data_IF_705912277216
#
_entry.id   IF_705912277216
#
_cell.length_a   1.000
_cell.length_b   1.000
_cell.length_c   1.000
_cell.angle_alpha   90.00
_cell.angle_beta   90.00
_cell.angle_gamma   90.00
#
_symmetry.space_group_name_H-M   'P 1'
#
loop_
_entity.id
_entity.type
_entity.pdbx_description
1 polymer ?
#
# COMPACT_ATOMS: atom_id res chain seq x y z
N UNK A 1 -36.80 -12.44 13.91
CA UNK A 1 -36.42 -11.95 14.81
C UNK A 1 -34.57 -11.08 15.33
N UNK A 2 -34.39 -10.07 14.56
CA UNK A 2 -32.82 -9.77 14.70
C UNK A 2 -32.63 -9.06 15.75
N UNK A 3 -31.32 -9.93 16.21
CA UNK A 3 -30.67 -9.66 17.27
C UNK A 3 -29.90 -8.33 17.02
N UNK A 4 -30.17 -7.49 17.55
CA UNK A 4 -29.27 -5.90 17.72
C UNK A 4 -27.83 -6.71 18.47
N UNK A 5 -26.76 -6.17 18.02
CA UNK A 5 -25.27 -6.41 17.88
C UNK A 5 -24.94 -5.35 18.92
N UNK A 6 -24.85 -5.98 20.27
CA UNK A 6 -24.25 -4.93 21.53
C UNK A 6 -23.39 -4.07 20.49
N UNK A 7 -23.23 -3.03 20.26
CA UNK A 7 -22.89 -1.54 20.06
C UNK A 7 -21.93 -1.38 21.21
N UNK A 8 -21.40 -1.57 22.61
CA UNK A 8 -20.87 -1.53 23.98
C UNK A 8 -19.43 -1.46 23.93
N UNK A 9 -18.81 -1.89 22.85
CA UNK A 9 -17.21 -1.88 23.04
C UNK A 9 -16.53 -2.17 21.91
N UNK A 10 -16.73 -0.94 21.06
CA UNK A 10 -15.96 -0.79 19.85
C UNK A 10 -14.95 0.34 20.41
N UNK A 11 -13.48 -0.03 20.64
CA UNK A 11 -12.70 0.84 20.61
C UNK A 11 -13.42 2.16 18.93
N UNK A 12 -13.06 2.84 19.10
CA UNK A 12 -12.98 4.26 18.30
C UNK A 12 -12.39 3.73 17.15
N UNK A 13 -11.06 3.20 17.27
CA UNK A 13 -10.33 2.81 16.08
C UNK A 13 -9.98 1.42 15.59
N UNK A 14 -11.08 0.34 15.86
CA UNK A 14 -11.28 -0.04 14.66
C UNK A 14 -12.42 0.14 13.54
N UNK A 15 -11.70 0.23 12.79
CA UNK A 15 -12.57 0.72 11.51
C UNK A 15 -13.75 -0.10 11.56
N UNK A 16 -15.10 0.76 11.32
CA UNK A 16 -16.13 0.57 11.18
C UNK A 16 -16.28 -0.75 10.15
N UNK A 17 -16.66 -2.31 10.57
CA UNK A 17 -16.79 -3.52 9.85
C UNK A 17 -17.69 -2.34 8.99
N UNK A 18 -16.88 -2.60 7.81
CA UNK A 18 -17.17 -1.52 6.10
C UNK A 18 -18.64 -2.45 6.04
N UNK A 19 -19.74 -1.39 5.59
CA UNK A 19 -21.22 -2.02 5.16
C UNK A 19 -20.36 -3.51 3.53
N UNK A 20 -19.88 -2.80 2.69
CA UNK A 20 -19.36 -3.35 1.71
C UNK A 20 -19.11 -4.88 2.49
N UNK A 21 -18.10 -5.30 3.41
CA UNK A 21 -18.00 -7.01 4.11
C UNK A 21 -19.11 -7.83 4.31
N UNK A 22 -20.04 -6.68 4.93
CA UNK A 22 -21.63 -7.42 5.19
C UNK A 22 -22.35 -7.76 3.69
N UNK A 23 -21.90 -6.93 2.74
CA UNK A 23 -23.01 -7.22 1.11
C UNK A 23 -21.77 -7.96 0.55
N UNK A 24 -20.72 -8.47 0.57
CA UNK A 24 -20.04 -9.40 0.64
C UNK A 24 -20.31 -10.51 0.67
N UNK A 25 -20.48 -10.91 2.24
CA UNK A 25 -20.83 -12.25 2.38
C UNK A 25 -22.30 -12.60 2.25
N UNK A 26 -23.28 -11.42 2.15
CA UNK A 26 -24.61 -11.57 1.71
C UNK A 26 -24.44 -11.88 0.30
N UNK A 27 -23.81 -11.99 -0.78
CA UNK A 27 -23.19 -12.43 -1.76
C UNK A 27 -22.20 -13.70 -1.91
N UNK A 28 -22.34 -13.96 -1.01
CA UNK A 28 -21.56 -15.81 -0.68
C UNK A 28 -20.00 -15.78 -1.75
N UNK A 29 -19.67 -14.46 -1.89
CA UNK A 29 -18.01 -14.41 -2.35
C UNK A 29 -17.19 -14.39 -1.02
N UNK A 30 -15.97 -15.21 -1.43
CA UNK A 30 -14.87 -15.31 -0.15
C UNK A 30 -14.99 -14.32 0.46
N UNK A 31 -14.48 -13.74 1.43
CA UNK A 31 -14.35 -12.44 1.78
C UNK A 31 -12.50 -12.43 2.37
N UNK A 32 -12.05 -11.81 1.47
CA UNK A 32 -10.59 -11.78 2.21
C UNK A 32 -10.89 -10.65 3.41
N UNK A 33 -10.76 -11.35 4.15
CA UNK A 33 -11.25 -10.97 5.82
C UNK A 33 -9.93 -9.61 5.89
N UNK A 34 -10.70 -8.58 6.30
CA UNK A 34 -9.50 -7.47 6.60
C UNK A 34 -10.08 -7.59 8.26
N UNK A 35 -9.33 -8.05 9.04
CA UNK A 35 -8.78 -8.32 10.48
C UNK A 35 -7.75 -7.65 10.76
N UNK A 36 -8.18 -6.21 10.80
CA UNK A 36 -6.95 -5.87 12.06
C UNK A 36 -7.78 -5.84 13.51
N UNK A 37 -6.82 -7.87 13.30
CA UNK A 37 -7.08 -7.49 14.86
C UNK A 37 -6.42 -6.59 15.75
N UNK A 38 -6.79 -6.44 16.89
CA UNK A 38 -6.19 -5.84 17.63
C UNK A 38 -5.20 -6.37 18.55
N UNK A 39 -4.09 -5.78 17.89
CA UNK A 39 -2.74 -6.26 18.80
C UNK A 39 -2.23 -6.05 20.12
N UNK A 40 -3.17 -6.69 20.86
CA UNK A 40 -2.64 -6.95 22.42
C UNK A 40 -1.83 -6.37 23.18
N UNK A 41 -1.92 -5.56 24.19
CA UNK A 41 -1.00 -4.44 24.22
C UNK A 41 -0.69 -3.09 23.46
N UNK A 42 -1.00 -3.10 22.31
CA UNK A 42 -0.55 -2.06 21.75
C UNK A 42 -1.12 -0.39 22.34
N UNK A 43 -0.23 0.70 22.37
CA UNK A 43 -0.55 1.70 22.82
C UNK A 43 -1.21 2.52 22.11
N UNK A 44 -1.78 3.75 22.12
CA UNK A 44 -2.53 4.40 21.43
C UNK A 44 -2.06 5.70 20.44
N UNK A 45 -2.60 5.38 19.38
CA UNK A 45 -1.46 6.25 18.47
C UNK A 45 -0.96 7.93 19.15
N UNK A 46 -1.95 8.68 20.36
CA UNK A 46 -1.26 9.53 21.10
C UNK A 46 -0.35 9.00 22.13
N UNK A 47 -0.22 7.64 22.81
CA UNK A 47 0.78 7.92 23.31
C UNK A 47 2.04 7.13 22.76
N UNK A 48 1.70 7.10 21.44
CA UNK A 48 2.57 6.03 20.24
C UNK A 48 4.29 7.61 19.69
N UNK A 49 3.34 9.02 19.75
CA UNK A 49 3.66 9.95 19.42
C UNK A 49 4.14 9.49 17.77
N UNK A 50 2.79 8.86 16.95
CA UNK A 50 2.83 8.83 15.55
C UNK A 50 3.05 10.25 14.75
N UNK A 51 3.79 10.42 14.07
CA UNK A 51 3.74 11.39 12.87
C UNK A 51 2.15 11.59 12.57
N UNK A 52 1.24 12.52 12.61
CA UNK A 52 -0.09 12.95 11.82
C UNK A 52 0.03 13.23 10.53
N UNK A 53 -1.00 12.61 9.69
CA UNK A 53 -1.37 12.42 8.63
C UNK A 53 -0.47 11.53 7.44
N UNK A 54 -0.75 11.89 6.44
CA UNK A 54 0.54 10.80 5.87
C UNK A 54 1.22 11.77 4.46
N UNK A 55 2.21 10.97 4.13
CA UNK A 55 3.36 11.71 3.01
C UNK A 55 2.34 11.76 2.18
N UNK A 56 2.84 12.93 0.85
CA UNK A 56 2.11 12.82 0.10
C UNK A 56 3.30 12.33 -1.02
N UNK A 57 2.52 11.52 -1.86
CA UNK A 57 3.52 10.55 -3.35
C UNK A 57 1.98 9.56 -4.08
N UNK A 58 3.10 8.58 -5.20
CA UNK A 58 2.07 7.15 -5.36
C UNK A 58 2.19 6.48 -4.50
N UNK A 59 1.04 6.02 -4.42
CA UNK A 59 0.83 4.29 -3.25
C UNK A 59 0.23 2.83 -4.20
N UNK A 60 0.39 2.16 -3.91
CA UNK A 60 0.11 0.86 -4.70
C UNK A 60 -0.98 0.75 -3.82
N UNK A 61 -2.35 0.80 -4.46
CA UNK A 61 -3.17 0.33 -3.27
C UNK A 61 -3.82 -1.21 -3.95
N UNK A 62 -4.10 -1.14 -4.75
CA UNK A 62 -4.76 -2.88 -5.27
C UNK A 62 -3.84 -2.86 -6.60
N UNK A 63 -4.10 -4.68 -6.84
CA UNK A 63 -3.65 -5.28 -7.99
C UNK A 63 -4.71 -4.74 -9.01
N UNK A 64 -3.89 -4.84 -10.41
CA UNK A 64 -4.62 -4.15 -11.71
C UNK A 64 -6.04 -5.63 -11.98
N UNK A 65 -6.00 -5.95 -11.56
CA UNK A 65 -6.92 -7.53 -11.39
C UNK A 65 -8.18 -7.32 -10.59
N UNK A 66 -7.69 -6.30 -9.32
CA UNK A 66 -8.52 -6.53 -8.16
C UNK A 66 -10.41 -5.64 -8.73
N UNK A 67 -10.25 -5.14 -10.09
CA UNK A 67 -11.45 -4.28 -10.31
C UNK A 67 -11.44 -4.75 -11.66
N UNK A 68 -12.56 -5.52 -12.10
CA UNK A 68 -12.80 -5.97 -13.47
C UNK A 68 -13.91 -4.92 -14.65
N UNK A 69 -13.91 -4.65 -15.58
CA UNK A 69 -14.44 -4.10 -16.34
C UNK A 69 -16.09 -3.96 -16.34
N UNK A 70 -16.58 -2.33 -15.53
CA UNK A 70 -17.84 -2.68 -15.63
C UNK A 70 -17.93 -2.91 -13.99
N UNK A 71 -16.99 -3.00 -13.16
CA UNK A 71 -17.24 -3.48 -11.77
C UNK A 71 -16.98 -2.36 -10.93
N UNK A 72 -17.33 -1.57 -9.88
CA UNK A 72 -16.95 -1.32 -8.64
C UNK A 72 -17.11 -1.48 -7.35
N UNK A 73 -16.16 -0.88 -6.71
CA UNK A 73 -15.69 -1.69 -5.36
C UNK A 73 -15.56 -0.69 -4.69
N UNK A 74 -15.62 -0.87 -3.01
CA UNK A 74 -15.18 0.06 -1.96
C UNK A 74 -13.87 -0.54 -1.87
N UNK A 75 -13.00 0.47 -1.12
CA UNK A 75 -11.43 0.61 -0.66
C UNK A 75 -11.39 1.96 0.45
N UNK A 76 -10.69 1.82 1.59
CA UNK A 76 -9.83 2.23 2.23
C UNK A 76 -8.51 2.34 2.08
N UNK A 77 -8.47 4.01 1.91
CA UNK A 77 -7.00 4.62 2.25
C UNK A 77 -7.04 6.13 3.25
N UNK A 78 -5.68 6.14 3.39
CA UNK A 78 -5.56 7.79 3.76
C UNK A 78 -6.31 8.07 4.68
N UNK A 79 -7.30 7.42 5.57
CA UNK A 79 -7.92 7.33 6.41
C UNK A 79 -9.59 8.10 6.05
N UNK A 80 -9.53 7.44 4.42
CA UNK A 80 -10.61 7.81 3.89
C UNK A 80 -11.32 6.45 2.59
N UNK A 81 -13.16 6.51 2.80
CA UNK A 81 -13.30 5.64 2.04
C UNK A 81 -13.74 6.13 0.55
N UNK A 82 -13.22 5.40 -0.43
CA UNK A 82 -13.19 5.43 -2.03
C UNK A 82 -13.86 4.51 -2.15
N UNK A 83 -14.58 5.17 -3.61
CA UNK A 83 -14.87 4.30 -4.57
C UNK A 83 -14.30 3.96 -5.85
N UNK A 84 -13.73 2.39 -6.32
CA UNK A 84 -12.87 2.29 -7.09
C UNK A 84 -13.61 1.46 -7.96
N UNK A 85 -13.52 1.99 -9.38
CA UNK A 85 -14.05 1.18 -10.60
C UNK A 85 -13.48 1.38 -11.75
N UNK A 86 -13.56 0.08 -12.79
CA UNK A 86 -13.27 0.23 -13.94
C UNK A 86 -14.10 0.53 -14.86
N UNK A 87 -14.20 1.29 -15.79
CA UNK A 87 -14.81 1.86 -16.87
C UNK A 87 -14.87 0.75 -17.94
N UNK A 88 -15.53 1.18 -19.12
CA UNK A 88 -15.93 0.47 -20.67
C UNK A 88 -14.95 0.47 -21.21
N UNK A 89 -13.88 1.81 -21.35
CA UNK A 89 -12.78 1.76 -21.84
C UNK A 89 -11.56 1.35 -21.04
N UNK A 90 -12.11 0.52 -20.26
CA UNK A 90 -10.79 -0.53 -19.41
C UNK A 90 -10.17 0.29 -18.26
N UNK A 91 -10.35 1.77 -18.08
CA UNK A 91 -9.51 2.84 -17.24
C UNK A 91 -10.06 2.59 -15.99
N UNK A 92 -9.26 2.82 -14.84
CA UNK A 92 -9.41 2.67 -13.65
C UNK A 92 -9.55 4.09 -12.99
N UNK A 93 -10.49 4.46 -12.49
CA UNK A 93 -11.05 5.70 -11.57
C UNK A 93 -11.65 5.66 -10.13
N UNK A 94 -11.24 6.74 -9.49
CA UNK A 94 -11.93 6.70 -8.20
C UNK A 94 -12.07 7.99 -7.64
N UNK A 95 -13.62 8.27 -6.36
CA UNK A 95 -13.61 9.58 -5.99
C UNK A 95 -13.64 9.00 -4.66
N UNK A 96 -13.54 10.26 -3.90
CA UNK A 96 -14.28 9.73 -2.46
C UNK A 96 -16.22 9.17 -2.61
N UNK A 97 -16.03 8.34 -1.70
CA UNK A 97 -17.07 7.10 -2.02
C UNK A 97 -18.69 7.58 -1.55
N UNK A 98 -18.44 8.98 -0.90
CA UNK A 98 -20.11 9.05 -0.25
C UNK A 98 -20.38 10.02 -1.07
N UNK A 99 -21.79 9.71 -2.01
CA UNK A 99 -23.06 10.53 -2.70
C UNK A 99 -23.16 11.55 -2.15
N UNK A 100 -23.34 12.81 -3.08
CA UNK A 100 -23.72 14.27 -2.71
C UNK A 100 -25.14 14.10 -2.34
N UNK A 101 -25.70 13.40 -3.09
CA UNK A 101 -27.59 13.54 -2.63
C UNK A 101 -27.55 13.21 -0.99
N UNK A 102 -27.70 12.05 -0.69
CA UNK A 102 -28.02 11.57 0.66
C UNK A 102 -26.98 10.84 1.10
N UNK A 103 -24.90 10.63 0.78
CA UNK A 103 -24.53 10.11 1.67
C UNK A 103 -24.20 8.26 1.36
N UNK A 104 -24.76 8.28 0.47
CA UNK A 104 -25.04 6.39 0.22
C UNK A 104 -23.40 6.15 -0.43
N UNK A 105 -22.63 5.17 0.26
CA UNK A 105 -21.11 4.67 -0.43
C UNK A 105 -21.41 4.05 -2.09
N UNK A 106 -20.75 4.43 -2.90
CA UNK A 106 -20.94 4.77 -4.28
C UNK A 106 -19.74 3.43 -4.75
N UNK A 107 -19.44 3.05 -3.91
CA UNK A 107 -18.11 2.11 -4.19
C UNK A 107 -19.08 0.19 -3.76
N UNK A 108 -20.40 0.65 -3.18
CA UNK A 108 -21.06 -0.56 -2.40
C UNK A 108 -22.40 -0.67 -3.20
N UNK A 109 -22.28 -1.65 -4.40
CA UNK A 109 -23.39 -1.71 -4.79
C UNK A 109 -23.75 -0.71 -5.79
N UNK A 110 -23.02 0.11 -6.17
CA UNK A 110 -22.47 0.51 -7.26
C UNK A 110 -22.84 0.10 -8.53
N UNK A 111 -22.93 1.14 -9.97
CA UNK A 111 -23.26 0.43 -10.97
C UNK A 111 -22.31 1.09 -12.04
N UNK A 112 -21.61 0.33 -12.80
CA UNK A 112 -20.84 1.14 -13.75
C UNK A 112 -21.59 1.85 -15.08
N UNK A 113 -21.84 2.83 -15.75
CA UNK A 113 -22.58 3.18 -17.01
C UNK A 113 -21.32 3.70 -17.42
N UNK A 114 -21.20 2.84 -18.93
CA UNK A 114 -20.19 3.27 -19.84
C UNK A 114 -18.84 4.03 -18.54
N UNK A 115 -18.49 5.47 -18.52
CA UNK A 115 -17.36 5.44 -17.75
C UNK A 115 -17.52 6.03 -16.54
N UNK A 116 -19.47 6.61 -15.98
CA UNK A 116 -19.51 6.98 -15.23
C UNK A 116 -19.77 5.89 -13.78
N UNK A 117 -19.57 6.31 -12.74
CA UNK A 117 -19.93 5.36 -11.73
C UNK A 117 -21.50 5.82 -10.66
N UNK A 118 -22.67 4.64 -11.03
CA UNK A 118 -23.95 5.26 -10.50
C UNK A 118 -23.96 4.86 -9.27
N UNK A 119 -24.73 5.79 -8.42
CA UNK A 119 -24.80 5.52 -7.02
C UNK A 119 -26.26 4.05 -6.97
N UNK A 120 -25.85 3.40 -5.89
CA UNK A 120 -26.69 2.63 -5.58
C UNK A 120 -28.32 2.57 -4.69
N UNK A 121 -28.37 3.96 -4.33
CA UNK A 121 -29.31 4.62 -3.87
C UNK A 121 -30.25 5.29 -5.05
N UNK A 122 -29.68 6.00 -5.51
CA UNK A 122 -30.94 7.09 -6.36
C UNK A 122 -30.30 7.32 -7.83
N UNK A 123 -29.18 6.04 -8.24
CA UNK A 123 -28.75 6.22 -9.57
C UNK A 123 -27.92 7.69 -10.25
N UNK A 124 -27.47 8.26 -9.25
CA UNK A 124 -26.78 9.36 -9.54
C UNK A 124 -25.42 9.05 -10.10
N UNK A 125 -24.86 9.39 -11.63
CA UNK A 125 -24.13 9.22 -12.30
C UNK A 125 -22.80 9.79 -12.21
N UNK A 126 -21.79 9.84 -11.54
CA UNK A 126 -20.67 10.52 -11.39
C UNK A 126 -19.73 10.36 -12.53
N UNK A 127 -18.94 11.45 -12.61
CA UNK A 127 -17.68 11.27 -13.46
C UNK A 127 -16.02 11.61 -13.03
N UNK A 128 -15.63 10.27 -13.04
CA UNK A 128 -14.30 9.87 -12.27
C UNK A 128 -13.41 11.09 -12.77
N UNK A 129 -13.63 11.44 -13.99
CA UNK A 129 -12.11 13.21 -14.26
C UNK A 129 -12.45 14.00 -13.68
N UNK A 130 -13.87 14.61 -13.26
CA UNK A 130 -13.60 15.55 -12.93
C UNK A 130 -14.56 16.00 -12.06
N UNK A 131 -14.83 14.80 -11.10
CA UNK A 131 -16.26 14.80 -9.75
C UNK A 131 -17.34 15.40 -10.27
N UNK A 132 -17.91 15.69 -11.35
CA UNK A 132 -19.10 16.19 -11.40
C UNK A 132 -20.10 14.89 -11.53
N UNK A 133 -21.52 15.73 -11.74
CA UNK A 133 -22.70 14.48 -11.84
C UNK A 133 -22.92 14.84 -13.04
N UNK A 134 -23.40 13.96 -13.78
CA UNK A 134 -23.02 14.11 -15.62
C UNK A 134 -24.89 13.68 -16.14
N UNK A 135 -25.56 12.63 -15.00
CA UNK A 135 -26.62 11.98 -15.43
C UNK A 135 -27.57 12.34 -13.62
N UNK A 136 -28.46 12.53 -13.84
CA UNK A 136 -29.89 11.91 -12.65
C UNK A 136 -31.17 11.53 -13.35
N UNK A 137 -31.26 10.32 -13.53
CA UNK A 137 -32.36 9.48 -14.45
C UNK A 137 -33.44 10.09 -14.15
N UNK A 138 -34.14 10.16 -12.84
CA UNK A 138 -35.39 11.10 -12.75
C UNK A 138 -35.70 12.57 -12.80
N UNK A 139 -34.36 12.88 -12.86
CA UNK A 139 -34.50 14.56 -12.30
C UNK A 139 -34.57 14.87 -14.04
N UNK A 140 -35.66 16.36 -14.58
CA UNK A 140 -35.97 17.22 -15.42
C UNK A 140 -34.60 17.66 -15.60
N UNK A 141 -33.57 18.18 -14.51
CA UNK A 141 -32.56 18.97 -14.94
C UNK A 141 -31.84 18.55 -13.32
N UNK A 142 -30.22 18.61 -13.55
CA UNK A 142 -29.25 18.22 -12.81
C UNK A 142 -29.35 19.89 -12.15
N UNK A 143 -28.95 19.56 -10.75
CA UNK A 143 -29.37 20.95 -10.29
C UNK A 143 -27.44 21.41 -10.36
N UNK A 144 -27.31 23.04 -10.14
CA UNK A 144 -26.22 23.50 -10.92
C UNK A 144 -24.79 23.36 -9.92
N UNK A 145 -25.12 23.04 -8.23
CA UNK A 145 -24.15 22.94 -7.46
C UNK A 145 -23.46 21.27 -7.60
N UNK A 146 -24.50 20.23 -8.66
CA UNK A 146 -23.36 19.42 -9.00
C UNK A 146 -22.60 19.22 -10.24
N UNK A 147 -23.39 20.32 -11.31
CA UNK A 147 -22.62 20.41 -12.36
C UNK A 147 -20.91 20.83 -11.86
N UNK A 148 -20.75 21.35 -11.56
CA UNK A 148 -19.24 21.76 -10.85
C UNK A 148 -18.69 20.45 -9.95
N UNK A 149 -17.05 20.26 -10.14
CA UNK A 149 -16.50 19.69 -9.16
C UNK A 149 -17.34 19.54 -7.71
N UNK A 150 -18.11 18.38 -7.20
CA UNK A 150 -18.48 18.27 -6.17
C UNK A 150 -17.98 16.80 -5.36
N UNK A 151 -17.21 15.88 -5.83
CA UNK A 151 -16.30 15.44 -4.87
C UNK A 151 -15.18 15.10 -5.54
N UNK A 152 -13.65 14.33 -4.69
CA UNK A 152 -13.03 14.57 -4.50
C UNK A 152 -12.58 13.61 -5.84
N UNK A 153 -11.70 13.74 -6.85
CA UNK A 153 -11.07 12.93 -8.00
C UNK A 153 -9.69 12.57 -7.67
N UNK A 154 -9.37 11.43 -7.73
CA UNK A 154 -8.16 10.63 -7.32
C UNK A 154 -6.88 10.88 -8.67
N UNK A 155 -5.92 11.18 -8.66
CA UNK A 155 -4.99 10.65 -9.62
C UNK A 155 -4.58 9.16 -9.21
N UNK A 156 -4.77 8.78 -10.89
CA UNK A 156 -4.58 7.23 -10.74
C UNK A 156 -4.07 7.15 -12.24
N UNK A 157 -3.18 5.95 -12.04
CA UNK A 157 -2.39 5.17 -13.21
C UNK A 157 -2.21 3.70 -12.60
N UNK A 158 -2.24 2.62 -13.72
CA UNK A 158 -1.77 1.12 -13.56
C UNK A 158 -0.40 1.12 -14.35
N UNK A 159 0.40 0.68 -13.42
CA UNK A 159 1.82 0.21 -13.88
C UNK A 159 2.28 -0.98 -13.16
N UNK A 160 2.95 -2.02 -13.58
CA UNK A 160 3.66 -2.68 -12.89
C UNK A 160 2.92 -4.10 -12.21
N UNK A 161 1.50 -4.12 -12.93
CA UNK A 161 0.71 -4.80 -12.78
C UNK A 161 -0.32 -4.35 -11.38
N UNK A 162 0.12 -3.00 -10.97
CA UNK A 162 -0.52 -2.10 -9.56
C UNK A 162 -1.59 -1.19 -10.24
N UNK A 163 -2.89 -1.35 -9.65
CA UNK A 163 -3.33 0.24 -9.27
C UNK A 163 -2.59 1.39 -8.31
N UNK A 164 -2.40 1.84 -8.63
CA UNK A 164 -1.60 3.90 -8.39
C UNK A 164 -2.13 4.36 -7.83
N UNK A 165 -2.92 4.95 -6.87
CA UNK A 165 -3.41 6.38 -6.49
C UNK A 165 -2.24 7.27 -5.93
N UNK A 166 -2.13 8.80 -6.15
CA UNK A 166 -1.69 9.81 -5.76
C UNK A 166 -2.05 10.50 -5.06
N UNK A 167 -1.71 10.32 -3.53
CA UNK A 167 -2.16 11.25 -2.02
C UNK A 167 -1.32 12.53 -2.09
N UNK A 168 -1.74 13.65 -2.12
CA UNK A 168 -1.50 14.90 -1.24
C UNK A 168 -2.38 15.71 -0.55
N UNK A 169 -2.18 16.06 0.41
CA UNK A 169 -3.01 16.56 1.25
C UNK A 169 -3.82 18.28 0.74
N UNK A 170 -3.38 18.99 -0.06
CA UNK A 170 -4.05 19.87 -0.44
C UNK A 170 -4.19 19.66 -2.03
N UNK A 171 -4.73 18.44 -2.95
CA UNK A 171 -4.82 17.88 -3.55
C UNK A 171 -3.88 18.22 -4.87
N UNK A 172 -2.83 18.83 -4.94
CA UNK A 172 -1.71 18.89 -5.72
C UNK A 172 -1.52 17.72 -6.44
N UNK A 173 -1.44 17.75 -7.81
CA UNK A 173 -0.41 17.74 -8.95
C UNK A 173 0.37 16.22 -9.09
N UNK A 174 0.40 15.13 -9.51
CA UNK A 174 2.11 14.02 -9.25
C UNK A 174 2.73 14.77 -9.63
N UNK A 175 4.32 14.68 -8.91
CA UNK A 175 5.24 15.62 -8.84
C UNK A 175 6.45 14.93 -9.69
N UNK A 176 5.91 13.49 -9.68
CA UNK A 176 6.77 12.48 -10.34
C UNK A 176 6.26 11.41 -10.61
N UNK A 177 6.62 10.73 -11.32
CA UNK A 177 5.30 9.06 -11.86
C UNK A 177 5.74 7.88 -11.53
N UNK A 178 5.38 7.36 -11.44
CA UNK A 178 5.02 5.77 -10.93
C UNK A 178 6.63 5.00 -11.91
N UNK A 179 7.78 4.78 -11.02
CA UNK A 179 8.87 3.72 -11.98
C UNK A 179 8.31 2.70 -12.56
N UNK A 180 8.68 1.94 -13.67
CA UNK A 180 8.23 1.01 -14.38
C UNK A 180 9.67 0.05 -14.42
N UNK A 181 9.16 -1.22 -14.07
CA UNK A 181 9.94 -2.42 -13.88
C UNK A 181 9.75 -3.23 -15.04
N UNK A 182 9.87 -3.66 -16.45
CA UNK A 182 10.03 -4.32 -17.08
C UNK A 182 9.25 -6.23 -16.89
N UNK A 183 10.37 -6.63 -15.94
CA UNK A 183 10.00 -7.78 -15.05
C UNK A 183 8.64 -8.17 -15.09
N UNK A 184 7.94 -7.20 -14.30
CA UNK A 184 6.30 -7.27 -13.75
C UNK A 184 5.38 -7.96 -15.07
N UNK A 185 6.02 -7.46 -16.51
CA UNK A 185 5.06 -8.37 -17.84
C UNK A 185 6.24 -9.30 -18.69
N UNK A 186 6.95 -9.06 -18.38
CA UNK A 186 8.24 -9.94 -19.19
C UNK A 186 8.03 -11.90 -18.73
N UNK A 187 7.23 -11.91 -20.50
CA UNK A 187 7.07 -13.65 -20.04
C UNK A 187 8.53 -14.59 -19.30
N UNK A 188 9.43 -14.22 -19.59
CA UNK A 188 10.17 -14.74 -19.07
C UNK A 188 10.61 -14.77 -17.43
N UNK A 189 9.42 -14.06 -16.95
CA UNK A 189 9.66 -14.10 -15.58
C UNK A 189 8.10 -14.11 -15.16
N UNK A 190 8.17 -15.02 -13.83
CA UNK A 190 7.09 -15.32 -12.99
C UNK A 190 6.08 -14.15 -13.06
N UNK A 191 4.59 -14.41 -12.82
CA UNK A 191 3.61 -13.83 -11.76
C UNK A 191 3.89 -13.51 -10.66
N UNK A 192 4.04 -12.92 -9.97
CA UNK A 192 3.68 -12.10 -8.99
C UNK A 192 3.09 -12.93 -7.69
N UNK A 193 4.21 -13.54 -7.00
CA UNK A 193 4.00 -13.95 -5.55
C UNK A 193 4.00 -13.34 -4.66
N UNK A 194 2.37 -12.89 -4.30
CA UNK A 194 1.97 -11.86 -3.26
C UNK A 194 2.04 -12.86 -1.88
N UNK A 195 2.69 -11.56 -0.83
CA UNK A 195 2.89 -11.57 0.42
C UNK A 195 2.00 -10.65 0.99
N UNK A 196 0.71 -10.59 2.33
CA UNK A 196 0.32 -9.19 2.41
C UNK A 196 0.46 -9.36 4.07
N UNK A 197 0.37 -8.05 4.58
CA UNK A 197 0.52 -8.34 5.75
C UNK A 197 -0.35 -6.34 6.58
N UNK A 198 -0.69 -6.53 7.42
CA UNK A 198 -1.23 -5.52 8.13
C UNK A 198 -0.18 -4.77 9.63
N UNK A 199 0.15 -4.09 9.00
CA UNK A 199 1.48 -3.19 9.86
C UNK A 199 1.02 -1.91 10.89
N UNK A 200 0.79 -2.04 12.02
CA UNK A 200 0.22 -0.94 13.18
C UNK A 200 1.54 0.01 13.38
N UNK A 201 1.62 1.15 12.64
CA UNK A 201 3.07 1.95 12.67
C UNK A 201 2.76 3.41 11.84
N UNK A 202 3.43 4.09 11.56
CA UNK A 202 3.81 4.82 10.61
C UNK A 202 4.33 4.57 9.41
N UNK A 203 4.10 5.00 8.53
CA UNK A 203 4.92 4.58 7.02
C UNK A 203 6.17 4.83 7.35
N UNK A 204 6.66 6.32 7.87
CA UNK A 204 7.85 6.55 8.46
C UNK A 204 9.01 6.06 9.30
N UNK A 205 8.02 5.00 10.20
CA UNK A 205 8.69 4.11 10.96
C UNK A 205 9.17 2.80 10.34
N UNK A 206 8.28 2.54 9.00
CA UNK A 206 8.80 1.66 8.49
C UNK A 206 10.18 1.50 7.35
N UNK A 207 10.10 3.31 6.92
CA UNK A 207 10.89 3.59 6.17
C UNK A 207 12.28 3.96 6.79
N UNK A 208 12.55 4.20 7.55
CA UNK A 208 13.49 4.41 8.39
C UNK A 208 14.27 3.41 8.37
N UNK A 209 13.50 2.12 8.51
CA UNK A 209 14.69 0.48 8.97
C UNK A 209 15.54 0.37 7.39
N UNK A 210 15.04 0.86 6.07
CA UNK A 210 15.87 0.96 4.96
C UNK A 210 17.72 2.28 5.34
N UNK A 211 17.76 3.06 6.08
CA UNK A 211 18.95 3.33 6.75
C UNK A 211 19.61 2.72 8.09
N UNK A 212 18.76 2.13 8.91
CA UNK A 212 19.29 1.19 9.61
C UNK A 212 19.79 0.02 9.65
N UNK A 213 21.20 0.07 9.49
CA UNK A 213 21.86 -1.06 8.71
C UNK A 213 22.08 -2.22 10.50
N UNK A 214 21.90 -1.93 11.68
CA UNK A 214 22.34 -2.37 12.65
C UNK A 214 21.31 -3.42 12.97
N UNK A 215 19.99 -3.29 12.60
CA UNK A 215 19.09 -4.24 13.22
C UNK A 215 19.52 -5.65 12.23
N UNK A 216 19.58 -5.77 11.16
CA UNK A 216 19.78 -6.67 10.85
C UNK A 216 21.10 -7.81 11.24
N UNK A 217 21.82 -7.93 11.99
CA UNK A 217 22.52 -8.14 13.04
C UNK A 217 21.84 -8.66 14.30
N UNK A 218 21.31 -8.11 14.47
CA UNK A 218 20.19 -8.33 16.20
C UNK A 218 18.73 -8.61 16.14
N UNK A 219 17.92 -8.19 14.53
CA UNK A 219 16.84 -8.77 14.38
C UNK A 219 16.75 -9.90 13.49
N UNK A 220 17.60 -9.99 12.33
CA UNK A 220 17.82 -10.96 11.58
C UNK A 220 18.86 -12.06 11.75
N UNK A 221 19.57 -11.94 12.43
CA UNK A 221 20.63 -12.53 12.88
C UNK A 221 22.06 -12.70 11.84
N UNK A 222 21.84 -11.70 11.24
CA UNK A 222 23.26 -11.46 10.19
C UNK A 222 24.26 -11.53 11.05
N UNK A 223 25.98 -12.52 10.82
CA UNK A 223 26.96 -12.32 11.12
C UNK A 223 27.61 -11.32 12.01
N UNK A 224 27.38 -9.95 10.78
CA UNK A 224 27.98 -8.72 11.44
C UNK A 224 27.20 -8.03 10.58
N UNK A 225 27.09 -6.58 11.02
CA UNK A 225 26.37 -5.49 10.91
C UNK A 225 26.58 -5.10 9.01
N UNK A 226 25.98 -5.73 8.07
CA UNK A 226 26.30 -5.27 6.63
C UNK A 226 26.53 -3.76 6.41
N UNK A 227 27.51 -3.76 5.73
CA UNK A 227 28.01 -2.46 4.98
C UNK A 227 27.07 -2.19 4.24
N UNK A 228 26.26 -0.85 4.11
CA UNK A 228 25.78 -0.20 3.00
C UNK A 228 25.46 0.97 2.38
N UNK A 229 26.23 1.20 1.39
CA UNK A 229 26.34 2.02 -0.04
C UNK A 229 25.04 2.99 0.04
N UNK A 230 24.60 4.03 0.76
CA UNK A 230 23.46 4.50 0.49
C UNK A 230 23.48 5.70 -0.70
N UNK A 231 22.45 5.75 -1.28
CA UNK A 231 21.57 6.93 -2.59
C UNK A 231 20.88 7.68 -1.67
N UNK A 232 21.29 9.20 -2.08
CA UNK A 232 19.85 9.99 -2.07
C UNK A 232 19.55 11.23 -3.38
N UNK A 233 18.44 10.98 -3.99
CA UNK A 233 17.47 11.61 -4.55
C UNK A 233 16.83 12.59 -3.85
N UNK A 234 16.20 13.29 -4.97
CA UNK A 234 15.58 14.90 -4.62
C UNK A 234 13.99 13.82 -4.32
N UNK A 235 13.34 12.72 -4.55
CA UNK A 235 12.30 12.08 -4.52
C UNK A 235 12.67 10.91 -4.32
N UNK A 236 13.72 10.24 -4.42
CA UNK A 236 13.78 9.22 -3.92
C UNK A 236 15.00 8.96 -3.33
N UNK A 237 15.51 7.77 -2.88
CA UNK A 237 16.58 6.92 -2.43
C UNK A 237 16.67 5.82 -2.61
N UNK A 238 18.28 5.05 -2.22
CA UNK A 238 18.19 3.73 -2.27
C UNK A 238 19.84 3.43 -1.61
N UNK A 239 19.66 1.77 -1.25
CA UNK A 239 20.98 1.45 -1.01
C UNK A 239 21.64 0.21 -1.68
N UNK A 240 22.81 0.19 -1.43
CA UNK A 240 23.24 -1.66 -1.94
C UNK A 240 23.68 -1.83 -0.55
N UNK A 241 23.57 -3.11 -0.43
CA UNK A 241 23.68 -4.02 0.91
C UNK A 241 24.67 -5.10 -0.18
N UNK A 242 25.85 -5.75 0.39
CA UNK A 242 26.66 -6.60 0.04
C UNK A 242 26.60 -7.39 1.21
N UNK A 243 26.02 -8.41 1.02
CA UNK A 243 26.00 -10.06 2.40
C UNK A 243 26.63 -11.25 1.14
N UNK A 244 26.97 -12.20 2.61
CA UNK A 244 27.56 -13.32 2.41
C UNK A 244 26.14 -14.37 2.15
N UNK A 245 25.19 -14.70 1.70
CA UNK A 245 24.31 -15.61 1.45
C UNK A 245 25.02 -17.19 1.80
N UNK A 246 24.17 -17.57 2.77
CA UNK A 246 24.51 -19.17 2.75
C UNK A 246 23.79 -19.94 1.76
N UNK A 247 23.91 -21.40 1.65
CA UNK A 247 23.51 -22.09 0.79
C UNK A 247 23.76 -23.45 0.98
N UNK A 248 23.01 -24.28 0.76
CA UNK A 248 23.59 -25.65 0.94
C UNK A 248 25.04 -26.29 0.48
N UNK A 249 25.50 -25.54 -0.45
CA UNK A 249 26.76 -25.78 -0.96
C UNK A 249 27.88 -24.61 -0.63
N UNK A 250 27.39 -23.66 0.55
CA UNK A 250 28.61 -22.89 0.77
C UNK A 250 27.73 -21.58 0.69
N UNK A 251 28.97 -21.02 1.30
CA UNK A 251 28.60 -19.04 0.76
C UNK A 251 28.79 -18.17 -0.26
N UNK A 252 28.05 -17.58 -0.90
CA UNK A 252 27.97 -16.98 -2.32
C UNK A 252 27.76 -15.05 -1.22
N UNK A 253 28.91 -14.46 -2.45
CA UNK A 253 28.30 -13.13 -2.37
C UNK A 253 27.33 -12.92 -3.17
N UNK A 254 26.28 -11.76 -2.61
CA UNK A 254 25.18 -11.37 -3.38
C UNK A 254 25.05 -9.94 -2.92
N UNK A 255 24.02 -9.02 -3.40
CA UNK A 255 23.70 -7.99 -3.11
C UNK A 255 22.81 -7.41 -3.51
N UNK A 256 22.27 -6.56 -2.36
CA UNK A 256 20.50 -6.12 -1.82
C UNK A 256 20.31 -5.16 -2.23
N UNK A 257 20.01 -4.60 -3.54
CA UNK A 257 19.99 -3.05 -3.91
C UNK A 257 18.32 -3.13 -3.85
N UNK A 258 18.13 -1.76 -2.72
CA UNK A 258 16.89 -1.38 -2.63
C UNK A 258 16.87 0.15 -2.78
N UNK A 259 15.60 0.17 -3.36
CA UNK A 259 15.41 1.89 -4.15
C UNK A 259 13.92 1.91 -3.89
N UNK A 260 13.91 3.97 -3.84
CA UNK A 260 12.53 3.57 -3.45
C UNK A 260 12.23 5.48 -4.50
N UNK A 261 10.51 5.63 -4.66
CA UNK A 261 11.04 6.71 -5.34
C UNK A 261 9.62 7.21 -4.33
N UNK A 262 9.70 8.60 -3.70
CA UNK A 262 8.46 9.05 -2.69
C UNK A 262 7.98 7.68 -1.55
N UNK A 263 7.28 7.89 -1.05
CA UNK A 263 7.15 7.23 0.53
C UNK A 263 6.71 5.80 -0.27
N UNK A 264 5.75 5.48 -1.18
CA UNK A 264 4.87 4.64 -1.48
C UNK A 264 5.37 3.57 -2.46
N UNK A 265 6.55 4.11 -2.74
CA UNK A 265 7.13 3.57 -4.05
C UNK A 265 8.48 2.38 -3.66
N UNK A 266 8.66 1.00 -3.56
CA UNK A 266 9.62 0.62 -3.13
C UNK A 266 10.13 -0.47 -3.92
N UNK A 267 11.20 -0.82 -4.27
CA UNK A 267 11.56 -2.06 -5.03
C UNK A 267 12.73 -2.58 -4.40
N UNK A 268 13.23 -3.61 -4.30
CA UNK A 268 14.51 -4.19 -3.97
C UNK A 268 14.87 -5.50 -5.26
N UNK A 269 15.80 -5.30 -5.43
CA UNK A 269 16.92 -6.14 -6.24
C UNK A 269 17.62 -7.42 -5.59
N UNK A 270 17.27 -8.36 -5.35
CA UNK A 270 18.27 -9.62 -4.90
C UNK A 270 18.62 -10.39 -5.70
N UNK A 271 20.29 -10.47 -5.81
CA UNK A 271 21.26 -11.17 -6.61
C UNK A 271 22.39 -12.22 -5.97
N UNK A 272 22.64 -13.08 -6.31
CA UNK A 272 23.85 -14.21 -5.62
C UNK A 272 22.93 -15.43 -5.49
N UNK A 273 21.79 -15.80 -4.90
CA UNK A 273 21.68 -17.14 -4.19
C UNK A 273 20.30 -17.15 -6.05
N UNK A 274 19.66 -16.08 -5.70
CA UNK A 274 18.35 -16.52 -6.99
C UNK A 274 18.37 -14.90 -7.01
N UNK A 275 18.09 -14.27 -8.97
CA UNK A 275 17.46 -13.18 -9.18
C UNK A 275 15.97 -12.95 -9.01
N UNK A 276 15.72 -11.97 -7.95
CA UNK A 276 14.92 -11.45 -7.78
C UNK A 276 14.50 -10.14 -7.91
N UNK A 277 13.28 -9.50 -8.32
CA UNK A 277 12.59 -8.16 -8.14
C UNK A 277 11.44 -8.40 -7.03
N UNK A 278 11.29 -7.89 -5.93
CA UNK A 278 10.11 -7.57 -5.19
C UNK A 278 10.41 -5.92 -5.17
N UNK A 279 8.61 -5.91 -5.59
CA UNK A 279 8.18 -4.56 -5.70
C UNK A 279 7.05 -4.51 -4.38
N UNK A 280 7.66 -3.52 -3.52
CA UNK A 280 6.61 -3.60 -2.38
C UNK A 280 5.73 -2.13 -2.23
N UNK A 281 4.96 -2.83 -1.43
CA UNK A 281 3.67 -1.58 -1.39
C UNK A 281 2.89 -1.44 -0.14
N UNK A 282 3.58 -0.22 0.38
CA UNK A 282 3.19 0.21 1.58
C UNK A 282 2.07 1.48 1.44
N UNK A 283 0.66 1.18 1.78
CA UNK A 283 -0.47 1.74 1.60
C UNK A 283 -0.80 2.06 2.75
N UNK A 284 -1.04 3.55 3.45
CA UNK A 284 -1.76 3.82 4.87
C UNK A 284 -3.58 3.79 4.28
N UNK A 285 -3.54 2.88 5.31
CA UNK A 285 -4.92 2.78 5.39
C UNK A 285 -5.76 3.93 6.77
N UNK A 286 -4.97 3.82 7.58
CA UNK A 286 -5.82 4.46 8.71
C UNK A 286 -3.94 5.42 9.37
N UNK A 287 -3.88 6.14 10.23
CA UNK A 287 -2.43 7.09 10.19
C UNK A 287 -1.81 6.23 11.03
N UNK A 288 -1.92 4.88 11.72
CA UNK A 288 -1.34 4.20 12.70
C UNK A 288 -1.33 2.87 11.61
N UNK A 289 -1.92 2.75 10.52
CA UNK A 289 -2.05 0.98 9.97
C UNK A 289 -1.37 1.31 8.67
N UNK A 290 -0.79 0.41 8.35
CA UNK A 290 -0.52 -0.03 6.75
C UNK A 290 -1.38 -1.51 6.25
N UNK A 291 -1.29 -1.18 5.32
CA UNK A 291 -1.60 -2.20 4.15
C UNK A 291 0.15 -2.28 3.45
N UNK A 292 0.64 -3.54 3.77
CA UNK A 292 1.84 -3.86 3.10
C UNK A 292 1.89 -5.10 2.45
N UNK A 293 2.37 -5.00 1.04
CA UNK A 293 2.47 -6.26 0.30
C UNK A 293 3.36 -6.21 -0.32
N UNK A 294 4.26 -7.57 -0.66
CA UNK A 294 5.24 -7.68 -1.05
C UNK A 294 4.90 -8.65 -2.21
N UNK A 295 5.14 -7.96 -3.66
CA UNK A 295 5.32 -8.84 -4.88
C UNK A 295 6.28 -9.30 -5.14
N UNK A 296 6.88 -10.67 -5.47
CA UNK A 296 7.79 -11.43 -5.79
C UNK A 296 7.76 -11.77 -7.41
N UNK A 297 8.92 -11.37 -8.06
CA UNK A 297 8.68 -12.03 -9.13
C UNK A 297 10.40 -12.11 -9.59
N UNK A 298 10.52 -13.79 -10.31
CA UNK A 298 11.82 -14.19 -10.21
C UNK A 298 12.07 -14.42 -11.84
N UNK A 299 13.45 -15.19 -12.66
CA UNK A 299 13.24 -15.51 -13.88
C UNK A 299 12.96 -16.74 -14.24
N UNK A 300 11.78 -17.57 -14.84
CA UNK A 300 11.39 -18.51 -14.95
C UNK A 300 12.66 -19.39 -14.83
N UNK A 301 13.07 -19.18 -15.84
CA UNK A 301 14.60 -20.76 -15.75
C UNK A 301 14.72 -20.79 -14.14
N UNK A 302 15.04 -19.92 -13.19
CA UNK A 302 15.30 -20.18 -12.35
C UNK A 302 14.38 -20.55 -11.06
N UNK A 303 12.67 -19.85 -11.11
CA UNK A 303 11.49 -20.25 -10.68
C UNK A 303 11.42 -21.43 -10.30
N UNK A 304 11.18 -22.22 -11.81
CA UNK A 304 10.70 -23.41 -12.22
C UNK A 304 12.52 -24.61 -12.65
N UNK A 305 12.84 -24.40 -12.91
CA UNK A 305 13.89 -25.12 -12.79
C UNK A 305 15.01 -25.88 -11.31
N UNK A 306 16.21 -26.20 -11.59
CA UNK A 306 16.40 -27.18 -10.41
C UNK A 306 16.94 -26.27 -9.24
N UNK A 307 17.20 -24.77 -9.93
CA UNK A 307 17.00 -23.83 -8.50
C UNK A 307 16.02 -23.38 -8.00
N UNK A 308 14.81 -23.94 -8.09
CA UNK A 308 13.71 -23.46 -7.39
C UNK A 308 13.34 -23.54 -5.81
N UNK A 309 14.23 -24.99 -5.10
CA UNK A 309 13.92 -24.80 -4.05
C UNK A 309 14.91 -23.52 -3.33
N UNK A 310 15.64 -22.71 -3.62
CA UNK A 310 16.59 -21.47 -3.30
C UNK A 310 15.94 -20.40 -3.95
N UNK A 311 15.09 -20.40 -4.77
CA UNK A 311 14.18 -19.00 -5.02
C UNK A 311 13.23 -19.54 -4.18
N UNK A 312 12.54 -20.17 -3.84
CA UNK A 312 11.21 -19.99 -3.02
C UNK A 312 11.97 -20.02 -1.68
N UNK A 313 12.73 -20.47 -1.09
CA UNK A 313 13.76 -20.01 -0.24
C UNK A 313 14.36 -19.12 0.36
N UNK A 314 14.28 -18.00 -0.59
CA UNK A 314 14.95 -16.61 -0.52
C UNK A 314 13.15 -15.89 0.02
N UNK A 315 12.33 -16.25 -0.86
CA UNK A 315 10.97 -15.44 -0.73
C UNK A 315 10.67 -15.60 0.70
N UNK A 316 11.08 -16.81 1.22
CA UNK A 316 10.14 -16.90 2.45
C UNK A 316 11.23 -16.64 3.84
N UNK A 317 12.34 -16.59 3.25
CA UNK A 317 13.26 -15.48 4.38
C UNK A 317 13.11 -14.09 4.02
N UNK A 318 13.03 -13.75 2.80
CA UNK A 318 12.31 -11.85 3.08
C UNK A 318 11.29 -11.93 3.75
N UNK A 319 10.29 -12.79 3.40
CA UNK A 319 8.88 -12.48 4.53
C UNK A 319 9.52 -12.77 5.83
N UNK A 320 9.89 -13.82 6.13
CA UNK A 320 9.93 -13.96 7.91
C UNK A 320 10.59 -12.69 8.35
N UNK A 321 11.72 -12.11 7.64
CA UNK A 321 12.29 -10.64 8.47
C UNK A 321 11.13 -9.63 8.63
N UNK A 322 10.15 -9.23 7.57
CA UNK A 322 9.16 -8.66 7.43
C UNK A 322 8.18 -8.56 9.00
N UNK A 323 8.05 -10.42 8.92
CA UNK A 323 7.63 -10.89 10.23
C UNK A 323 8.33 -10.23 11.74
N UNK A 324 9.67 -10.39 11.63
CA UNK A 324 10.45 -10.00 12.51
C UNK A 324 10.00 -8.53 13.18
N UNK A 325 10.61 -8.16 12.30
CA UNK A 325 10.37 -6.61 12.21
C UNK A 325 8.97 -6.00 12.35
N UNK A 326 7.52 -6.56 12.22
CA UNK A 326 6.35 -6.17 12.18
C UNK A 326 6.37 -6.48 13.56
N UNK A 327 6.94 -7.32 14.86
CA UNK A 327 6.65 -7.76 15.84
C UNK A 327 7.19 -6.10 16.89
N UNK A 328 8.51 -5.52 16.09
CA UNK A 328 8.45 -4.16 16.77
C UNK A 328 7.79 -3.13 16.33
N UNK A 329 7.73 -2.83 15.22
CA UNK A 329 6.70 -1.75 14.59
C UNK A 329 5.18 -1.62 14.91
N UNK A 330 4.69 -2.79 14.61
CA UNK A 330 3.67 -2.90 15.99
C UNK A 330 3.41 -2.55 17.29
N UNK A 331 4.08 -2.29 17.72
CA UNK A 331 4.15 -1.69 19.39
C UNK A 331 5.60 -0.36 19.58
N UNK A 332 6.02 -0.10 18.01
CA UNK A 332 7.08 0.82 18.20
C UNK A 332 6.25 2.40 18.79
N UNK A 333 7.20 3.06 19.49
CA UNK A 333 6.40 4.57 19.78
C UNK A 333 7.69 5.33 18.88
N UNK A 334 7.33 6.31 18.15
CA UNK A 334 8.22 7.61 17.39
C UNK A 334 9.03 8.33 18.48
N UNK A 335 10.10 8.41 18.25
CA UNK A 335 11.27 9.03 19.25
C UNK A 335 11.65 10.39 18.75
N UNK A 336 11.01 11.27 18.86
CA UNK A 336 11.10 12.85 17.89
C UNK A 336 12.46 12.97 18.32
N UNK A 337 13.23 13.09 19.29
CA UNK A 337 14.65 13.19 19.64
C UNK A 337 15.61 12.18 19.72
N UNK A 338 15.75 10.86 19.04
CA UNK A 338 16.31 9.84 19.24
C UNK A 338 18.04 10.17 19.77
N UNK A 339 18.38 9.40 20.54
CA UNK A 339 20.10 9.39 21.35
C UNK A 339 20.67 8.80 20.23
N UNK A 340 21.04 8.75 18.95
CA UNK A 340 22.57 8.17 18.36
C UNK A 340 23.29 8.06 18.67
N UNK A 341 24.09 6.94 18.49
CA UNK A 341 25.68 6.39 18.36
C UNK A 341 26.32 5.90 17.51
N UNK A 342 27.71 5.66 17.45
CA UNK A 342 28.25 5.87 16.51
C UNK A 342 28.40 4.77 15.40
N UNK A 343 27.08 3.50 16.02
CA UNK A 343 27.12 2.31 15.03
C UNK A 343 25.60 2.18 14.56
N UNK A 344 25.03 3.06 14.71
CA UNK A 344 23.49 3.67 14.26
C UNK A 344 23.50 4.05 12.31
N UNK A 345 22.90 3.80 11.73
CA UNK A 345 22.78 4.54 10.38
C UNK A 345 22.40 5.95 10.75
N UNK A 346 22.17 6.90 9.36
CA UNK A 346 22.25 8.23 8.96
C UNK A 346 20.50 8.58 9.29
N UNK A 347 19.79 7.91 10.37
CA UNK A 347 18.70 8.29 10.87
C UNK A 347 18.13 10.27 10.98
N UNK A 348 18.83 10.63 11.34
CA UNK A 348 18.86 11.76 11.30
C UNK A 348 18.82 12.68 10.16
N UNK A 349 19.58 12.62 9.13
CA UNK A 349 19.72 12.70 7.63
C UNK A 349 18.44 12.18 6.74
N UNK A 350 18.08 11.02 7.33
CA UNK A 350 16.67 10.82 6.93
C UNK A 350 15.84 11.00 7.03
N UNK A 351 15.03 11.59 8.74
CA UNK A 351 14.16 12.18 9.05
C UNK A 351 13.67 13.82 8.12
N UNK A 352 15.34 14.19 8.04
CA UNK A 352 15.47 15.63 7.58
C UNK A 352 14.97 15.51 6.05
N UNK A 353 15.55 14.61 5.40
CA UNK A 353 14.72 13.87 4.07
C UNK A 353 13.73 13.59 4.05
N UNK A 354 13.05 12.91 4.83
CA UNK A 354 11.42 12.34 4.71
C UNK A 354 10.40 13.63 4.97
N UNK A 355 11.67 14.32 5.98
CA UNK A 355 9.83 15.31 5.99
C UNK A 355 9.41 16.47 5.02
N UNK A 356 9.97 16.50 3.85
CA UNK A 356 9.83 17.02 2.55
C UNK A 356 8.24 16.78 1.79
N UNK A 357 8.14 15.11 2.71
CA UNK A 357 7.04 14.42 2.13
C UNK A 357 5.82 15.15 2.63
N UNK A 358 5.82 15.72 3.52
CA UNK A 358 4.56 16.25 4.88
C UNK A 358 4.75 17.86 3.85
N UNK A 359 3.24 18.40 3.86
CA UNK A 359 3.00 19.06 3.26
C UNK A 359 2.67 20.22 4.38
#
# INVERSE_FOLDING_TARGET
MATLLDTSATDARTPPVAVWQLLEKLRGEALVEWRVAPVDGRASIADRNLNTGFPFGWYAVELSGFVAPGEAKAIRYFAKDLAIWRGEDGQVRVLDAYCKHLGAHMGVGGKVHGNLLECPFHAWRYDGADGVVKDIPYAKAIPPQVKRKCTRTWHVTEANGWIWLWYHPQDAAPMWDVVHHPEASDPDWTSYEVHEWTVYGSIQNMAENGVDVAHFKYIHGTADVPAAELRWGDWGRGADVRAKMGTPTGMVDGVISYDTMGPGQSWTRFTGISETLLVASLAPVEEDVLRVRYCFTQPKAQAEGPGAGLAKALIRDICKQLDQDKVIWDRMKFEPNPIICDGDGPIPQFRSWYSRYYA
#
